data_IF_128103408791
#
_entry.id   IF_128103408791
#
_cell.length_a   1.000
_cell.length_b   1.000
_cell.length_c   1.000
_cell.angle_alpha   90.00
_cell.angle_beta   90.00
_cell.angle_gamma   90.00
#
_symmetry.space_group_name_H-M   'P 1'
#
loop_
_entity.id
_entity.type
_entity.pdbx_description
1 polymer ?
#
# COMPACT_ATOMS: atom_id res chain seq x y z
N UNK A 1 -15.70 9.76 -9.76
CA UNK A 1 -14.66 8.89 -8.61
C UNK A 1 -13.51 7.88 -9.53
N UNK A 2 -12.47 8.66 -9.83
CA UNK A 2 -11.94 7.83 -10.32
C UNK A 2 -11.51 6.34 -9.27
N UNK A 3 -11.27 5.40 -10.78
CA UNK A 3 -10.87 4.08 -9.79
C UNK A 3 -9.74 3.74 -9.91
N UNK A 4 -8.66 3.76 -8.57
CA UNK A 4 -7.39 3.75 -8.76
C UNK A 4 -7.15 2.32 -9.30
N UNK A 5 -6.52 2.13 -10.46
CA UNK A 5 -6.10 0.80 -11.09
C UNK A 5 -5.41 0.04 -9.86
N UNK A 6 -5.27 -1.43 -9.40
CA UNK A 6 -4.75 -2.14 -9.11
C UNK A 6 -3.74 -2.63 -9.74
N UNK A 7 -2.13 -2.78 -9.10
CA UNK A 7 -0.89 -2.76 -9.59
C UNK A 7 -0.29 -3.98 -9.03
N UNK A 8 -0.35 -4.26 -7.65
CA UNK A 8 0.62 -5.51 -6.83
C UNK A 8 -0.21 -5.70 -5.36
N UNK A 9 -0.04 -6.70 -5.01
CA UNK A 9 -0.04 -7.15 -3.73
C UNK A 9 0.97 -8.28 -2.99
N UNK A 10 1.11 -8.09 -2.15
CA UNK A 10 2.24 -8.93 -1.22
C UNK A 10 1.11 -9.17 0.53
N UNK A 11 1.11 -10.39 1.08
CA UNK A 11 1.21 -11.22 1.78
C UNK A 11 1.95 -11.36 2.79
N UNK A 12 1.67 -10.75 3.97
CA UNK A 12 3.10 -11.33 5.36
C UNK A 12 2.20 -11.68 6.26
N UNK A 13 2.52 -12.49 7.31
CA UNK A 13 1.70 -12.86 8.96
C UNK A 13 1.06 -12.00 9.30
N UNK A 14 -0.05 -12.01 9.19
CA UNK A 14 -1.27 -10.72 9.42
C UNK A 14 -1.01 -9.87 9.10
N UNK A 15 -0.74 -9.47 7.77
CA UNK A 15 -0.44 -8.33 7.04
C UNK A 15 -0.87 -8.40 5.34
N UNK A 16 -1.33 -7.77 4.64
CA UNK A 16 -1.52 -7.17 3.34
C UNK A 16 -0.95 -5.89 3.18
N UNK A 17 -0.30 -6.15 2.09
CA UNK A 17 0.48 -4.53 1.45
C UNK A 17 -0.14 -4.86 0.28
N UNK A 18 -1.12 -3.85 -0.55
CA UNK A 18 -1.13 -3.39 -1.59
C UNK A 18 -0.77 -1.85 -2.16
N UNK A 19 -0.74 -2.18 -3.44
CA UNK A 19 -0.50 -0.73 -4.28
C UNK A 19 -1.47 -1.05 -5.22
N UNK A 20 -1.99 0.58 -5.30
CA UNK A 20 -3.10 1.26 -6.15
C UNK A 20 -2.24 3.05 -7.24
N UNK A 21 -2.02 2.39 -8.43
CA UNK A 21 -1.88 3.59 -9.35
C UNK A 21 -2.83 4.94 -9.67
N UNK A 22 -3.20 6.00 -8.89
CA UNK A 22 -3.63 6.81 -8.91
C UNK A 22 -3.32 7.75 -10.37
N UNK A 23 -4.01 7.50 -10.96
CA UNK A 23 -4.19 8.21 -12.38
C UNK A 23 -3.81 9.67 -12.11
N UNK A 24 -2.56 10.36 -13.18
CA UNK A 24 -1.65 11.40 -13.06
C UNK A 24 -1.19 11.42 -11.53
N UNK A 25 -1.28 10.99 -10.77
CA UNK A 25 -0.55 11.52 -9.47
C UNK A 25 0.40 10.29 -9.33
N UNK A 26 0.58 9.11 -9.23
CA UNK A 26 1.33 7.82 -9.17
C UNK A 26 0.98 6.73 -8.49
N UNK A 27 1.73 6.29 -7.16
CA UNK A 27 1.40 5.37 -7.00
C UNK A 27 1.11 5.27 -5.33
N UNK A 28 -0.03 4.31 -4.89
CA UNK A 28 -0.30 4.51 -3.50
C UNK A 28 -0.29 3.12 -2.64
N UNK A 29 0.29 3.17 -1.55
CA UNK A 29 0.07 1.98 -0.55
C UNK A 29 -0.67 2.11 0.20
N UNK A 30 -1.48 0.72 0.60
CA UNK A 30 -2.77 0.56 1.80
C UNK A 30 -2.08 -0.72 2.02
N UNK A 31 -1.94 -0.77 3.27
CA UNK A 31 -2.30 -2.07 4.24
C UNK A 31 -3.03 -2.46 5.12
N UNK A 32 -3.61 -3.33 5.13
CA UNK A 32 -4.51 -4.15 5.53
C UNK A 32 -4.09 -5.29 6.97
N UNK A 33 -4.72 -5.08 8.39
CA UNK A 33 -3.98 -5.38 9.32
C UNK A 33 -4.49 -6.98 9.77
N UNK A 34 -4.67 -7.47 10.97
CA UNK A 34 -5.25 -8.88 11.06
C UNK A 34 -6.62 -8.44 11.81
N UNK A 35 -6.62 -7.12 11.73
CA UNK A 35 -8.31 -6.87 12.03
C UNK A 35 -8.94 -6.47 11.01
N UNK A 36 -8.24 -6.71 9.89
CA UNK A 36 -8.94 -5.65 8.93
C UNK A 36 -9.17 -4.26 8.46
N UNK A 37 -8.76 -3.87 9.23
CA UNK A 37 -8.45 -2.15 9.32
C UNK A 37 -7.29 -1.96 8.10
N UNK A 38 -8.10 -1.35 7.23
CA UNK A 38 -7.07 -0.45 6.25
C UNK A 38 -6.21 0.91 6.77
N UNK A 39 -5.29 0.73 6.58
CA UNK A 39 -4.05 1.85 6.82
C UNK A 39 -4.06 2.19 5.61
N UNK A 40 -3.81 3.44 5.24
CA UNK A 40 -2.65 4.38 3.97
C UNK A 40 -2.46 5.69 4.21
N UNK A 41 -1.68 6.47 4.75
CA UNK A 41 -1.06 7.69 5.00
C UNK A 41 -1.38 9.16 3.88
N UNK A 42 -2.04 8.16 2.81
CA UNK A 42 -2.02 8.86 1.61
C UNK A 42 -0.90 9.58 0.69
N UNK A 43 0.08 9.10 0.86
CA UNK A 43 1.16 9.59 0.33
C UNK A 43 1.51 8.84 -0.60
N UNK A 44 1.75 9.60 -2.00
CA UNK A 44 1.50 9.33 -3.14
C UNK A 44 3.03 9.01 -3.75
N UNK A 45 3.64 7.58 -4.33
CA UNK A 45 5.47 7.69 -4.77
C UNK A 45 5.26 7.59 -6.51
N UNK A 46 6.48 7.72 -6.84
CA UNK A 46 6.50 7.45 -7.92
C UNK A 46 6.79 6.48 -8.84
N UNK A 47 6.85 5.36 -8.02
CA UNK A 47 7.10 3.99 -8.82
C UNK A 47 6.35 2.81 -7.32
N UNK A 48 5.73 1.77 -8.50
CA UNK A 48 4.74 0.81 -7.42
C UNK A 48 5.76 0.34 -6.28
N UNK A 49 7.06 0.23 -6.68
CA UNK A 49 8.19 -0.53 -5.73
C UNK A 49 8.65 0.43 -4.55
N UNK A 50 8.35 1.62 -4.78
CA UNK A 50 8.57 2.62 -3.81
C UNK A 50 7.69 2.58 -2.52
N UNK A 51 6.47 2.43 -3.25
CA UNK A 51 5.02 2.28 -2.42
C UNK A 51 4.97 1.20 -1.86
N UNK A 52 5.12 -0.56 -2.32
CA UNK A 52 5.53 -1.14 -1.86
C UNK A 52 6.52 -1.62 -0.13
N UNK A 53 7.49 -0.94 -0.75
CA UNK A 53 8.96 -0.57 0.47
C UNK A 53 8.42 0.16 1.48
N UNK A 54 7.70 1.35 0.98
CA UNK A 54 7.01 1.93 2.39
C UNK A 54 5.72 1.53 3.00
N UNK A 55 5.27 0.03 2.75
CA UNK A 55 4.19 -0.52 2.81
C UNK A 55 4.95 -1.55 3.62
N UNK A 56 5.74 -2.09 3.26
CA UNK A 56 7.00 -3.50 4.19
C UNK A 56 7.78 -2.10 5.65
N UNK A 57 8.08 -1.30 5.46
CA UNK A 57 8.73 -0.81 6.64
C UNK A 57 7.52 -0.26 7.31
N UNK A 58 6.47 0.23 7.07
CA UNK A 58 5.60 0.49 8.10
C UNK A 58 5.12 -0.64 8.97
N UNK A 59 4.79 -2.17 8.16
CA UNK A 59 4.84 -3.41 8.88
C UNK A 59 5.87 -3.24 10.08
N UNK A 60 7.08 -3.66 9.66
CA UNK A 60 8.26 -3.83 10.61
C UNK A 60 8.37 -2.83 11.81
N UNK A 61 7.50 -1.51 11.14
CA UNK A 61 7.57 -1.13 12.99
C UNK A 61 6.41 -0.96 13.77
N UNK A 62 5.44 -1.48 13.11
CA UNK A 62 4.32 -2.19 14.23
C UNK A 62 4.63 -3.59 15.00
N UNK A 63 6.46 -4.51 15.08
CA UNK A 63 6.63 -5.35 15.31
C UNK A 63 7.26 -5.08 16.55
#
# INVERSE_FOLDING_TARGET
METPNFVQVSALPGWIIGVSQVKGRGYQCWVINANLDVLGDGTVYTTSSAALSAGRTFIERQR
#
